data_IF_828759830435
#
_entry.id   IF_828759830435
#
_cell.length_a   1.000
_cell.length_b   1.000
_cell.length_c   1.000
_cell.angle_alpha   90.00
_cell.angle_beta   90.00
_cell.angle_gamma   90.00
#
_symmetry.space_group_name_H-M   'P 1'
#
loop_
_entity.id
_entity.type
_entity.pdbx_description
1 polymer ?
#
# COMPACT_ATOMS: atom_id res chain seq x y z
N UNK A 1 50.42 34.34 -13.04
CA UNK A 1 51.36 34.13 -14.51
C UNK A 1 50.48 33.82 -15.73
N UNK A 2 50.59 34.66 -16.37
CA UNK A 2 50.06 34.63 -18.29
C UNK A 2 48.79 33.63 -18.60
N UNK A 3 48.29 33.69 -19.30
CA UNK A 3 47.74 34.92 -20.65
C UNK A 3 46.42 34.51 -20.59
N UNK A 4 45.87 35.46 -21.08
CA UNK A 4 45.79 36.69 -22.28
C UNK A 4 44.42 35.98 -23.30
N UNK A 5 43.71 36.88 -24.13
CA UNK A 5 43.16 37.08 -24.96
C UNK A 5 41.90 36.76 -25.70
N UNK A 6 40.72 37.27 -25.73
CA UNK A 6 39.99 38.09 -26.70
C UNK A 6 39.97 38.31 -27.70
N UNK A 7 38.46 38.42 -28.67
CA UNK A 7 38.13 38.94 -29.38
C UNK A 7 36.71 38.63 -29.69
N UNK A 8 35.54 39.18 -29.66
CA UNK A 8 34.77 40.85 -29.99
C UNK A 8 34.54 39.99 -31.58
N UNK A 9 33.67 40.32 -32.74
CA UNK A 9 32.65 41.61 -32.38
C UNK A 9 31.94 41.26 -33.63
N UNK A 10 30.80 41.44 -33.58
CA UNK A 10 29.70 42.12 -35.01
C UNK A 10 28.49 41.28 -35.10
N UNK A 11 27.50 41.78 -35.41
CA UNK A 11 27.09 43.46 -35.49
C UNK A 11 25.84 43.22 -36.62
N UNK A 12 24.71 43.88 -36.68
CA UNK A 12 23.59 44.54 -37.48
C UNK A 12 22.60 43.70 -37.38
N UNK A 13 21.23 45.06 -36.76
CA UNK A 13 19.80 44.74 -37.43
C UNK A 13 19.05 44.74 -38.54
N UNK A 14 17.60 44.64 -38.94
CA UNK A 14 16.54 45.56 -39.74
C UNK A 14 15.61 44.74 -39.18
N UNK A 15 14.94 45.62 -38.80
CA UNK A 15 13.28 45.84 -39.20
C UNK A 15 12.93 45.34 -40.23
N UNK A 16 11.63 45.47 -40.14
CA UNK A 16 9.89 46.11 -40.12
C UNK A 16 8.69 45.25 -40.24
N UNK A 17 8.07 45.52 -39.57
CA UNK A 17 6.73 45.64 -39.76
C UNK A 17 6.04 45.57 -41.10
N UNK A 18 4.63 45.75 -41.40
CA UNK A 18 3.29 45.62 -40.70
C UNK A 18 2.09 44.98 -41.91
N UNK A 19 0.73 44.78 -40.56
CA UNK A 19 -0.52 44.62 -41.86
C UNK A 19 -1.54 44.07 -42.40
N UNK A 20 -2.48 43.24 -42.58
CA UNK A 20 -3.82 43.88 -41.30
C UNK A 20 -4.75 43.49 -41.80
N UNK A 21 -6.16 42.67 -41.45
CA UNK A 21 -7.42 42.77 -41.61
C UNK A 21 -8.05 41.42 -42.39
N UNK A 22 -8.87 40.56 -42.33
CA UNK A 22 -10.10 40.55 -42.26
C UNK A 22 -10.70 40.14 -43.86
N UNK A 23 -11.50 39.08 -44.13
CA UNK A 23 -12.67 38.86 -44.43
C UNK A 23 -13.42 37.59 -44.37
N UNK A 24 -15.07 37.79 -44.44
CA UNK A 24 -15.72 36.61 -44.14
C UNK A 24 -16.08 35.41 -45.12
N UNK A 25 -16.39 34.31 -44.33
CA UNK A 25 -17.25 33.01 -45.76
C UNK A 25 -17.26 32.18 -45.27
N UNK A 26 -18.50 31.68 -45.03
CA UNK A 26 -19.08 30.50 -44.89
C UNK A 26 -19.35 29.73 -45.90
N UNK A 27 -19.26 28.36 -46.38
CA UNK A 27 -19.92 27.66 -47.02
C UNK A 27 -20.10 26.48 -46.72
N UNK A 28 -21.33 25.82 -46.39
CA UNK A 28 -21.68 24.42 -46.78
C UNK A 28 -21.47 23.60 -47.69
N UNK A 29 -20.98 22.40 -47.82
CA UNK A 29 -20.76 21.43 -48.79
C UNK A 29 -21.52 20.40 -48.30
N UNK A 30 -23.09 20.09 -47.89
CA UNK A 30 -23.82 18.49 -48.22
C UNK A 30 -23.33 17.85 -49.21
N UNK A 31 -22.11 16.52 -48.67
CA UNK A 31 -22.21 15.65 -49.36
C UNK A 31 -23.62 14.52 -49.12
N UNK A 32 -24.39 14.07 -49.92
CA UNK A 32 -25.18 13.22 -49.19
C UNK A 32 -24.41 12.11 -50.21
N UNK A 33 -24.42 11.34 -48.99
CA UNK A 33 -24.29 9.73 -50.06
C UNK A 33 -25.15 8.66 -49.55
N UNK A 34 -25.67 7.82 -50.73
CA UNK A 34 -26.91 7.19 -50.68
C UNK A 34 -27.18 6.21 -49.67
N UNK A 35 -28.32 6.03 -48.95
CA UNK A 35 -28.76 4.74 -48.36
C UNK A 35 -29.39 3.29 -49.33
N UNK A 36 -28.43 2.76 -49.52
CA UNK A 36 -28.87 1.38 -49.81
C UNK A 36 -28.28 0.44 -48.92
N UNK A 37 -29.80 -0.02 -48.55
CA UNK A 37 -30.03 -1.11 -47.27
C UNK A 37 -30.03 -2.20 -47.85
N UNK A 38 -29.11 -2.89 -47.78
CA UNK A 38 -28.44 -4.72 -47.54
C UNK A 38 -28.41 -5.59 -46.49
N UNK A 39 -29.03 -5.75 -45.89
CA UNK A 39 -29.01 -7.05 -44.71
C UNK A 39 -27.69 -7.76 -45.00
N UNK A 40 -26.71 -7.88 -44.15
CA UNK A 40 -26.16 -8.85 -43.42
C UNK A 40 -26.17 -8.79 -42.14
N UNK A 41 -26.85 -9.58 -41.86
CA UNK A 41 -26.76 -9.89 -40.31
C UNK A 41 -25.34 -10.33 -39.47
N UNK A 42 -24.82 -9.19 -39.38
CA UNK A 42 -23.36 -9.49 -38.47
C UNK A 42 -24.14 -9.40 -36.97
N UNK A 43 -23.37 -10.69 -36.62
CA UNK A 43 -24.33 -10.98 -35.36
C UNK A 43 -23.36 -9.87 -34.39
N UNK A 44 -24.36 -9.15 -33.74
CA UNK A 44 -24.55 -7.61 -32.86
C UNK A 44 -24.16 -8.48 -31.23
N UNK A 45 -23.98 -9.91 -30.98
CA UNK A 45 -24.08 -10.40 -29.67
C UNK A 45 -22.83 -10.86 -29.50
N UNK A 46 -21.55 -10.37 -29.62
CA UNK A 46 -20.46 -10.57 -28.88
C UNK A 46 -19.30 -9.28 -28.92
N UNK A 47 -19.58 -8.13 -29.04
CA UNK A 47 -18.55 -7.37 -28.65
C UNK A 47 -19.05 -7.25 -27.03
N UNK A 48 -18.60 -7.91 -26.23
CA UNK A 48 -18.31 -7.47 -25.17
C UNK A 48 -17.33 -6.29 -24.77
N UNK A 49 -18.28 -5.17 -24.05
CA UNK A 49 -17.61 -3.50 -23.37
C UNK A 49 -16.49 -4.21 -22.68
N UNK A 50 -15.31 -4.23 -23.31
CA UNK A 50 -14.11 -4.44 -22.42
C UNK A 50 -14.08 -3.34 -21.47
N UNK A 51 -14.22 -3.20 -20.29
CA UNK A 51 -13.89 -2.10 -19.28
C UNK A 51 -12.66 -2.81 -18.69
N UNK A 52 -12.12 -1.51 -18.60
CA UNK A 52 -10.56 -1.26 -17.99
C UNK A 52 -11.11 -1.87 -16.40
N UNK A 53 -10.46 -3.04 -16.20
CA UNK A 53 -10.43 -3.41 -14.61
C UNK A 53 -10.17 -2.49 -13.75
N UNK A 54 -9.43 -2.38 -12.35
CA UNK A 54 -8.87 -1.60 -10.94
C UNK A 54 -7.64 -1.79 -11.74
N UNK A 55 -7.12 -2.52 -12.00
CA UNK A 55 -5.60 -2.87 -12.54
C UNK A 55 -5.12 -2.29 -14.09
N UNK A 56 -6.37 -1.24 -14.59
CA UNK A 56 -6.06 -0.75 -16.41
C UNK A 56 -6.33 -2.12 -17.06
N UNK A 57 -5.59 -3.30 -17.03
CA UNK A 57 -5.90 -3.89 -18.14
C UNK A 57 -7.64 -4.32 -18.27
N UNK A 58 -8.27 -5.22 -19.73
CA UNK A 58 -9.22 -5.54 -19.60
C UNK A 58 -9.50 -6.96 -18.88
N UNK A 59 -10.89 -6.62 -18.10
CA UNK A 59 -11.38 -7.64 -17.58
C UNK A 59 -12.85 -8.23 -18.03
N UNK A 60 -12.92 -9.57 -17.02
CA UNK A 60 -14.46 -10.09 -17.70
C UNK A 60 -15.29 -10.39 -16.02
N UNK A 61 -16.16 -10.70 -16.55
CA UNK A 61 -17.18 -10.80 -15.36
C UNK A 61 -17.74 -9.78 -14.71
N UNK A 62 -18.62 -10.00 -13.96
CA UNK A 62 -19.20 -8.87 -12.79
C UNK A 62 -19.79 -9.38 -11.26
N UNK A 63 -19.58 -8.47 -10.33
CA UNK A 63 -20.00 -8.79 -8.84
C UNK A 63 -19.07 -9.76 -8.18
N UNK A 64 -18.95 -9.41 -6.93
CA UNK A 64 -18.53 -9.90 -6.08
C UNK A 64 -18.78 -11.03 -5.37
N UNK A 65 -18.42 -12.31 -4.81
CA UNK A 65 -18.41 -13.40 -3.95
C UNK A 65 -17.89 -13.80 -3.03
N UNK A 66 -18.18 -14.86 -2.28
CA UNK A 66 -17.53 -15.20 -0.84
C UNK A 66 -16.64 -16.04 -1.26
N UNK A 67 -15.01 -16.59 -1.40
CA UNK A 67 -13.75 -17.55 -1.50
C UNK A 67 -14.34 -18.55 -0.12
N UNK A 68 -13.97 -20.22 -0.70
CA UNK A 68 -14.49 -21.14 -0.07
C UNK A 68 -13.06 -21.94 -0.10
N UNK A 69 -11.72 -21.00 -0.66
CA UNK A 69 -10.52 -21.71 -0.41
C UNK A 69 -9.77 -20.33 -0.29
N UNK A 70 -8.70 -20.60 0.74
CA UNK A 70 -7.73 -19.62 0.94
C UNK A 70 -5.83 -20.16 0.21
N UNK A 71 -5.81 -19.37 0.19
CA UNK A 71 -4.94 -19.30 -0.67
C UNK A 71 -3.57 -20.61 0.24
N UNK A 72 -3.42 -20.75 1.81
CA UNK A 72 -2.75 -21.40 2.36
C UNK A 72 -3.68 -22.30 2.94
N UNK A 73 -3.87 -23.95 3.33
CA UNK A 73 -4.71 -24.67 4.13
C UNK A 73 -4.34 -24.27 5.34
N UNK A 74 -6.45 -24.20 6.28
CA UNK A 74 -6.08 -23.64 7.25
C UNK A 74 -5.34 -24.25 8.23
N UNK A 75 -5.20 -25.40 8.18
CA UNK A 75 -4.44 -26.56 9.08
C UNK A 75 -2.93 -26.02 9.21
N UNK A 76 -2.35 -25.32 8.08
CA UNK A 76 -0.72 -24.66 8.31
C UNK A 76 -0.51 -23.19 7.94
N UNK A 77 -1.70 -22.69 8.94
CA UNK A 77 -1.67 -20.98 9.06
C UNK A 77 -1.26 -21.49 11.11
N UNK A 78 -0.53 -20.55 11.26
CA UNK A 78 -0.05 -20.21 12.99
C UNK A 78 -1.17 -18.95 13.24
N UNK A 79 -1.09 -18.06 12.65
CA UNK A 79 -1.68 -17.12 13.11
C UNK A 79 -2.19 -16.24 12.06
N UNK A 80 -2.99 -15.36 11.76
CA UNK A 80 -3.31 -13.90 11.19
C UNK A 80 -3.26 -12.82 11.40
N UNK A 81 -2.68 -11.91 11.30
CA UNK A 81 -1.98 -10.52 11.49
C UNK A 81 -3.21 -9.48 10.57
N UNK A 82 -4.28 -8.86 11.35
CA UNK A 82 -4.87 -7.89 10.85
C UNK A 82 -3.92 -6.57 9.69
N UNK A 83 -4.97 -6.23 9.12
CA UNK A 83 -4.41 -5.27 8.10
C UNK A 83 -4.19 -4.16 8.98
N UNK A 84 -3.55 -3.06 8.46
CA UNK A 84 -3.51 -1.63 9.29
C UNK A 84 -2.33 -1.58 9.82
N UNK A 85 -1.25 -2.09 10.07
CA UNK A 85 -0.23 -2.42 10.97
C UNK A 85 0.55 -1.25 10.47
N UNK A 86 1.44 -0.40 11.31
CA UNK A 86 2.48 0.72 10.90
C UNK A 86 3.56 -0.19 11.42
N UNK A 87 4.91 -0.47 10.71
CA UNK A 87 6.40 -1.09 11.32
C UNK A 87 7.02 -0.53 10.23
N UNK A 88 8.61 -0.07 10.60
CA UNK A 88 9.46 -0.02 9.15
C UNK A 88 9.29 1.00 8.33
N UNK A 89 9.50 0.56 7.11
CA UNK A 89 9.04 0.51 6.02
C UNK A 89 7.30 1.45 5.73
N UNK A 90 6.89 0.03 6.38
CA UNK A 90 5.59 0.24 6.39
C UNK A 90 4.56 2.07 7.02
N UNK A 91 5.32 2.81 6.69
CA UNK A 91 4.72 4.03 7.68
C UNK A 91 3.86 4.24 7.67
N UNK A 92 2.58 3.88 6.39
CA UNK A 92 1.28 4.21 6.30
C UNK A 92 0.95 2.72 6.72
N UNK A 93 0.03 2.58 7.46
CA UNK A 93 -1.71 1.19 7.82
C UNK A 93 -1.04 0.39 6.35
N UNK A 94 -0.85 -0.57 7.16
CA UNK A 94 -0.62 -1.84 5.87
C UNK A 94 -1.64 -2.53 5.31
N UNK A 95 -2.11 -2.63 3.80
CA UNK A 95 -3.05 -2.92 3.20
C UNK A 95 -3.43 -4.31 2.99
N UNK A 96 -2.63 -5.12 3.49
CA UNK A 96 -2.92 -6.36 3.49
C UNK A 96 -2.67 -7.14 4.54
N UNK A 97 -3.26 -8.66 5.56
CA UNK A 97 -3.10 -9.39 6.02
C UNK A 97 -1.68 -10.02 5.90
N UNK A 98 -0.86 -10.28 7.04
CA UNK A 98 -0.15 -11.16 7.12
C UNK A 98 -0.19 -12.67 7.86
N UNK A 99 -0.07 -13.20 6.82
CA UNK A 99 -0.47 -14.72 7.35
C UNK A 99 0.68 -15.48 7.76
N UNK A 100 0.90 -15.93 8.23
CA UNK A 100 1.79 -16.56 9.12
C UNK A 100 1.95 -18.41 9.20
N UNK A 101 2.69 -18.89 8.41
CA UNK A 101 2.17 -20.14 8.47
C UNK A 101 2.93 -21.11 10.01
N UNK A 102 2.58 -22.27 10.40
CA UNK A 102 3.22 -23.07 11.37
C UNK A 102 4.63 -23.28 10.96
N UNK A 103 5.56 -23.52 12.17
CA UNK A 103 6.95 -23.41 11.91
C UNK A 103 7.78 -22.25 11.21
N UNK A 104 7.52 -21.19 11.41
CA UNK A 104 8.14 -19.98 11.49
C UNK A 104 8.65 -19.58 12.66
N UNK A 105 9.84 -19.62 12.38
CA UNK A 105 11.10 -19.21 13.40
C UNK A 105 11.38 -17.40 13.43
N UNK A 106 11.28 -16.72 12.63
CA UNK A 106 11.69 -15.11 12.99
C UNK A 106 10.44 -14.60 11.80
N UNK A 107 10.75 -13.14 11.88
CA UNK A 107 9.65 -12.51 10.92
C UNK A 107 10.78 -12.34 9.63
N UNK A 108 11.80 -12.76 9.81
CA UNK A 108 12.80 -13.17 8.18
C UNK A 108 11.64 -13.66 6.85
N UNK A 109 11.95 -13.08 5.89
CA UNK A 109 11.10 -14.02 4.86
C UNK A 109 12.43 -14.99 4.41
N UNK A 110 13.55 -15.34 4.78
CA UNK A 110 14.50 -15.74 4.58
C UNK A 110 13.55 -17.76 4.77
N UNK A 111 14.30 -18.85 4.18
CA UNK A 111 13.65 -20.00 4.58
C UNK A 111 14.72 -20.66 3.40
N UNK A 112 14.79 -21.76 4.55
CA UNK A 112 15.63 -22.91 3.95
C UNK A 112 14.41 -24.42 3.10
N UNK A 113 13.61 -23.59 3.03
CA UNK A 113 12.46 -24.64 2.93
C UNK A 113 11.58 -24.06 1.85
N UNK A 114 11.81 -23.47 0.98
CA UNK A 114 11.29 -22.48 0.37
C UNK A 114 9.75 -23.23 -1.05
N UNK A 115 9.72 -24.49 -0.26
CA UNK A 115 8.68 -25.26 -1.38
C UNK A 115 7.87 -25.93 -0.32
N UNK A 116 7.89 -25.66 0.88
CA UNK A 116 7.23 -26.39 1.89
C UNK A 116 5.88 -26.13 2.40
N UNK A 117 5.16 -25.10 1.75
CA UNK A 117 3.70 -25.37 1.83
C UNK A 117 2.82 -25.09 0.16
N UNK A 118 2.09 -25.48 -0.50
CA UNK A 118 1.31 -25.33 -1.41
C UNK A 118 0.98 -23.44 -1.75
N UNK A 119 0.94 -23.20 -2.45
CA UNK A 119 0.14 -21.93 -2.11
C UNK A 119 -1.18 -22.22 -3.46
N UNK A 120 -2.11 -22.07 -3.13
CA UNK A 120 -3.47 -22.17 -3.86
C UNK A 120 -4.45 -20.97 -4.63
N UNK A 121 -4.96 -20.65 -5.45
CA UNK A 121 -5.83 -19.97 -6.29
C UNK A 121 -6.97 -19.75 -5.56
N UNK A 122 -7.58 -18.80 -4.93
CA UNK A 122 -8.35 -18.49 -4.44
C UNK A 122 -9.60 -18.80 -4.68
N UNK A 123 -9.76 -18.63 -6.19
CA UNK A 123 -11.08 -18.86 -6.21
C UNK A 123 -10.97 -18.99 -8.42
N UNK A 124 -11.97 -19.77 -9.09
CA UNK A 124 -12.18 -19.25 -10.35
C UNK A 124 -11.51 -17.65 -11.00
N UNK A 125 -10.59 -17.49 -12.21
CA UNK A 125 -10.25 -16.63 -12.31
C UNK A 125 -9.02 -16.41 -13.20
N UNK A 126 -8.48 -15.27 -13.24
CA UNK A 126 -6.93 -14.90 -13.95
C UNK A 126 -6.36 -14.64 -13.60
N UNK A 127 -4.79 -14.93 -13.67
CA UNK A 127 -3.64 -13.94 -12.69
C UNK A 127 -3.54 -12.97 -13.90
N UNK A 128 -3.15 -11.78 -13.50
CA UNK A 128 -3.40 -10.65 -14.09
C UNK A 128 -1.66 -10.31 -14.39
N UNK A 129 -1.59 -10.33 -13.08
CA UNK A 129 0.08 -9.38 -12.62
C UNK A 129 0.62 -10.36 -11.99
N UNK A 130 1.88 -10.46 -12.45
CA UNK A 130 3.42 -11.29 -11.47
C UNK A 130 4.35 -10.22 -11.51
N UNK A 131 4.83 -10.09 -10.68
CA UNK A 131 5.84 -9.71 -10.37
C UNK A 131 6.90 -9.88 -8.99
N UNK A 132 8.15 -10.14 -9.98
CA UNK A 132 9.21 -10.59 -8.95
C UNK A 132 10.00 -9.68 -7.86
N UNK A 133 10.17 -9.39 -7.10
CA UNK A 133 10.75 -8.71 -6.13
C UNK A 133 12.24 -9.02 -5.53
N UNK A 134 13.45 -8.44 -6.24
CA UNK A 134 14.44 -8.83 -5.97
C UNK A 134 14.77 -7.69 -4.82
N UNK A 135 16.00 -7.92 -4.02
CA UNK A 135 16.76 -7.44 -3.68
C UNK A 135 15.94 -6.25 -2.85
N UNK A 136 15.25 -6.11 -1.17
CA UNK A 136 14.14 -5.91 -1.22
C UNK A 136 14.65 -3.72 -0.80
N UNK A 137 14.07 -2.59 -0.60
CA UNK A 137 14.56 -1.54 -0.58
C UNK A 137 15.16 -1.65 0.85
N UNK A 138 15.19 -2.09 1.53
CA UNK A 138 15.83 -2.18 3.18
C UNK A 138 16.71 -3.00 2.87
N UNK A 139 17.18 -3.52 2.14
CA UNK A 139 18.96 -4.48 2.19
C UNK A 139 19.97 -3.45 2.67
N UNK A 140 19.61 -2.22 2.58
CA UNK A 140 21.26 -1.45 2.69
C UNK A 140 20.50 -1.19 4.53
N UNK A 141 19.99 -1.55 5.54
CA UNK A 141 19.45 -1.98 6.65
C UNK A 141 18.91 -3.49 7.34
N UNK A 142 19.48 -4.40 6.21
CA UNK A 142 19.10 -5.69 6.65
C UNK A 142 20.90 -6.80 6.76
N UNK A 143 20.62 -7.14 8.22
CA UNK A 143 22.21 -8.17 8.39
C UNK A 143 21.87 -9.74 7.41
N UNK A 144 20.70 -10.07 6.80
CA UNK A 144 20.27 -11.10 5.92
C UNK A 144 20.08 -11.12 4.51
N UNK A 145 20.53 -11.82 3.92
CA UNK A 145 20.23 -12.25 2.37
C UNK A 145 19.14 -12.37 2.59
N UNK A 146 18.29 -11.98 0.99
CA UNK A 146 17.11 -11.84 0.85
C UNK A 146 16.89 -12.78 -0.15
N UNK A 147 15.58 -12.82 -0.50
CA UNK A 147 15.08 -14.36 -1.20
C UNK A 147 14.65 -13.99 -2.17
N UNK A 148 14.81 -13.79 -3.53
CA UNK A 148 13.84 -13.27 -4.07
C UNK A 148 12.14 -14.19 -4.27
N UNK A 149 11.21 -13.48 -4.10
CA UNK A 149 10.08 -14.16 -4.34
C UNK A 149 8.78 -12.88 -5.10
N UNK A 150 7.97 -13.40 -5.53
CA UNK A 150 6.51 -12.97 -6.26
C UNK A 150 5.67 -12.66 -5.44
N UNK A 151 5.02 -11.68 -6.31
CA UNK A 151 3.98 -10.68 -6.24
C UNK A 151 2.80 -11.09 -7.13
N UNK A 152 1.53 -11.73 -6.96
CA UNK A 152 0.30 -12.35 -7.82
C UNK A 152 -0.53 -11.64 -7.76
N UNK A 153 -1.49 -10.99 -8.86
CA UNK A 153 -3.23 -10.11 -8.39
C UNK A 153 -3.54 -11.44 -9.49
N UNK A 154 -4.79 -11.94 -8.62
CA UNK A 154 -6.10 -12.44 -9.37
C UNK A 154 -7.16 -11.28 -9.82
N UNK A 155 -7.48 -11.79 -10.77
CA UNK A 155 -8.90 -11.35 -11.03
C UNK A 155 -10.18 -12.15 -10.97
N UNK A 156 -10.46 -12.07 -10.42
CA UNK A 156 -11.69 -13.20 -10.56
C UNK A 156 -13.16 -12.82 -10.81
N UNK A 157 -13.22 -11.33 -11.01
CA UNK A 157 -14.41 -10.87 -11.68
C UNK A 157 -13.98 -9.09 -11.62
N UNK A 158 -14.51 -8.32 -12.99
CA UNK A 158 -13.98 -7.17 -12.95
C UNK A 158 -14.26 -5.77 -11.89
N UNK A 159 -15.00 -6.82 -10.89
CA UNK A 159 -15.45 -6.19 -9.41
C UNK A 159 -14.67 -6.65 -8.39
N UNK A 160 -14.00 -8.22 -8.51
CA UNK A 160 -13.09 -8.63 -7.54
C UNK A 160 -12.13 -9.29 -7.86
N UNK A 161 -10.98 -8.71 -7.12
CA UNK A 161 -9.61 -9.11 -6.90
C UNK A 161 -9.07 -9.52 -5.65
N UNK A 162 -7.80 -10.90 -5.87
CA UNK A 162 -7.29 -10.68 -4.75
C UNK A 162 -5.64 -10.48 -5.20
N UNK A 163 -5.03 -10.22 -3.93
CA UNK A 163 -3.62 -10.10 -4.18
C UNK A 163 -2.44 -11.09 -3.15
N UNK A 164 -1.42 -11.91 -3.50
CA UNK A 164 -0.57 -12.34 -2.72
C UNK A 164 0.79 -11.79 -2.65
N UNK A 165 1.35 -11.63 -1.91
CA UNK A 165 2.88 -11.22 -1.45
C UNK A 165 3.64 -11.82 -0.94
N UNK A 166 5.03 -12.11 -1.49
CA UNK A 166 5.94 -12.56 -0.94
C UNK A 166 5.88 -14.29 -1.18
N UNK A 167 5.45 -14.60 -2.18
CA UNK A 167 5.40 -16.50 -2.44
C UNK A 167 6.65 -16.40 -2.78
N UNK A 168 7.47 -17.67 -2.56
CA UNK A 168 8.93 -17.98 -3.22
C UNK A 168 9.01 -18.99 -4.15
N UNK A 169 7.88 -19.62 -4.62
CA UNK A 169 8.14 -20.03 -6.00
C UNK A 169 6.64 -20.01 -6.84
N UNK A 170 7.17 -20.09 -8.19
CA UNK A 170 5.14 -20.22 -9.26
C UNK A 170 5.68 -21.69 -9.52
N UNK A 171 4.65 -21.99 -10.11
CA UNK A 171 4.50 -23.60 -10.78
C UNK A 171 5.04 -23.17 -12.07
N UNK A 172 5.56 -24.52 -12.84
CA UNK A 172 5.77 -24.45 -14.56
C UNK A 172 4.99 -24.10 -15.58
N UNK A 173 3.73 -23.92 -15.07
CA UNK A 173 2.72 -23.46 -15.70
C UNK A 173 2.64 -22.36 -15.37
N UNK A 174 2.95 -21.15 -14.32
CA UNK A 174 2.79 -19.68 -14.60
C UNK A 174 4.15 -19.21 -14.58
N UNK A 175 4.94 -20.12 -14.38
CA UNK A 175 6.23 -19.54 -15.21
C UNK A 175 6.53 -19.34 -16.95
N UNK A 176 6.16 -20.43 -17.49
CA UNK A 176 6.25 -20.48 -19.01
C UNK A 176 5.08 -19.34 -19.37
N UNK A 177 4.37 -19.15 -18.58
CA UNK A 177 3.54 -17.77 -19.24
C UNK A 177 4.17 -16.40 -18.83
N UNK A 178 5.05 -16.50 -18.15
CA UNK A 178 5.34 -15.14 -18.16
C UNK A 178 7.06 -14.44 -18.75
N UNK A 179 6.60 -13.42 -18.84
CA UNK A 179 7.26 -12.78 -19.87
C UNK A 179 7.65 -11.62 -18.93
N UNK A 180 8.63 -10.96 -18.44
CA UNK A 180 9.18 -10.45 -17.23
C UNK A 180 9.58 -9.01 -18.04
N UNK A 181 9.10 -7.22 -18.16
CA UNK A 181 9.35 -6.46 -18.52
C UNK A 181 10.16 -5.90 -17.43
N UNK A 182 11.56 -5.22 -18.13
CA UNK A 182 12.15 -4.00 -17.37
C UNK A 182 13.13 -5.95 -16.42
N UNK A 183 13.69 -6.52 -16.82
CA UNK A 183 14.21 -7.56 -16.53
C UNK A 183 15.61 -7.06 -15.11
N UNK A 184 16.23 -5.70 -15.60
CA UNK A 184 17.38 -5.02 -14.85
C UNK A 184 16.24 -4.40 -13.59
N UNK A 185 15.81 -4.34 -13.39
CA UNK A 185 14.75 -3.40 -11.88
C UNK A 185 14.87 -4.85 -11.07
N UNK A 186 14.99 -4.33 -9.58
CA UNK A 186 14.41 -4.49 -8.98
C UNK A 186 13.09 -5.14 -8.84
N UNK A 187 12.16 -4.98 -9.37
CA UNK A 187 11.04 -5.08 -9.72
C UNK A 187 10.52 -5.59 -10.94
N UNK A 188 10.80 -6.78 -11.67
CA UNK A 188 10.41 -7.06 -13.01
C UNK A 188 8.80 -7.58 -12.70
N UNK A 189 8.53 -7.38 -13.77
CA UNK A 189 7.13 -7.22 -13.91
C UNK A 189 6.45 -8.23 -15.49
N UNK A 190 5.23 -8.42 -15.17
CA UNK A 190 4.35 -9.52 -16.34
C UNK A 190 3.15 -9.41 -16.32
N UNK A 191 2.66 -9.00 -17.45
CA UNK A 191 0.68 -8.84 -17.05
C UNK A 191 -0.23 -10.05 -17.96
N UNK A 192 0.70 -11.13 -17.77
CA UNK A 192 -0.19 -12.44 -18.18
C UNK A 192 -2.00 -12.39 -18.01
N UNK A 193 -2.49 -13.19 -18.76
CA UNK A 193 -3.83 -13.32 -18.63
C UNK A 193 -3.88 -15.15 -18.37
N UNK A 194 -3.28 -15.64 -17.15
CA UNK A 194 -3.65 -16.95 -17.07
C UNK A 194 -4.62 -17.61 -16.89
N UNK A 195 -5.30 -18.59 -17.00
CA UNK A 195 -6.99 -19.28 -16.58
C UNK A 195 -6.34 -19.90 -15.09
N UNK A 196 -6.83 -20.05 -13.97
CA UNK A 196 -6.46 -20.71 -13.22
C UNK A 196 -7.99 -21.02 -12.49
N UNK A 197 -7.86 -22.15 -11.91
CA UNK A 197 -9.38 -22.80 -11.21
C UNK A 197 -9.03 -22.87 -9.61
N UNK A 198 -10.09 -22.58 -8.27
CA UNK A 198 -10.25 -22.55 -7.21
C UNK A 198 -9.66 -23.76 -7.32
N UNK A 199 -8.86 -23.63 -5.97
CA UNK A 199 -7.70 -24.78 -5.38
C UNK A 199 -6.57 -25.10 -5.98
N UNK A 200 -6.68 -24.82 -7.40
CA UNK A 200 -5.41 -24.84 -8.24
C UNK A 200 -3.86 -24.29 -7.64
N UNK A 201 -2.81 -25.33 -7.46
CA UNK A 201 -1.51 -24.97 -6.74
C UNK A 201 -1.09 -23.87 -8.34
N UNK A 202 -0.43 -22.86 -7.44
CA UNK A 202 -0.10 -21.74 -8.46
C UNK A 202 1.56 -21.07 -8.03
N UNK A 203 1.74 -22.08 -7.00
CA UNK A 203 3.14 -21.72 -6.56
C UNK A 203 3.17 -22.67 -5.19
N UNK A 204 4.78 -22.35 -4.39
CA UNK A 204 4.42 -22.34 -3.25
C UNK A 204 5.19 -20.93 -1.83
N UNK A 205 5.37 -21.37 -0.65
CA UNK A 205 5.90 -20.68 0.34
C UNK A 205 6.38 -21.66 1.63
N UNK A 206 7.38 -21.25 2.12
CA UNK A 206 8.18 -21.74 3.25
C UNK A 206 7.60 -21.24 4.21
N UNK A 207 8.20 -21.55 5.56
CA UNK A 207 7.44 -21.10 6.75
C UNK A 207 8.02 -19.76 7.48
N UNK A 208 7.15 -18.74 6.79
CA UNK A 208 7.60 -17.40 6.57
C UNK A 208 6.45 -17.04 6.46
N UNK A 209 6.33 -15.24 7.06
CA UNK A 209 5.00 -14.85 6.31
C UNK A 209 4.49 -14.37 4.92
N UNK A 210 3.43 -14.22 4.57
CA UNK A 210 2.97 -13.98 3.35
C UNK A 210 2.14 -13.04 3.31
N UNK A 211 1.59 -12.42 2.29
CA UNK A 211 0.49 -11.41 2.20
C UNK A 211 -0.43 -11.64 2.00
N UNK A 212 -1.83 -11.43 2.39
CA UNK A 212 -3.33 -11.84 1.22
C UNK A 212 -3.94 -10.27 1.45
N UNK A 213 -4.63 -10.08 0.32
CA UNK A 213 -5.57 -8.87 0.04
C UNK A 213 -6.19 -9.63 -0.81
N UNK A 214 -8.09 -9.19 -0.17
CA UNK A 214 -9.03 -8.55 -1.07
C UNK A 214 -8.95 -7.29 -1.44
N UNK A 215 -9.95 -7.18 -2.82
CA UNK A 215 -10.64 -5.86 -3.42
C UNK A 215 -11.47 -5.90 -4.30
N UNK A 216 -12.44 -5.26 -3.69
CA UNK A 216 -13.97 -4.29 -4.52
C UNK A 216 -13.75 -3.71 -5.02
N UNK A 217 -13.53 -3.48 -6.77
CA UNK A 217 -13.70 -2.56 -7.08
C UNK A 217 -14.59 -1.42 -7.16
N UNK A 218 -16.19 -1.98 -6.84
CA UNK A 218 -16.60 -0.94 -6.44
C UNK A 218 -16.63 -0.21 -4.89
N UNK A 219 -16.05 -0.90 -4.14
CA UNK A 219 -15.98 0.06 -2.78
C UNK A 219 -14.79 1.07 -2.70
N UNK A 220 -14.37 1.76 -1.87
CA UNK A 220 -13.82 2.93 -2.22
C UNK A 220 -13.57 3.69 -0.92
N UNK A 221 -12.65 3.42 -0.18
CA UNK A 221 -12.43 4.09 1.35
C UNK A 221 -12.09 5.24 1.58
N UNK A 222 -13.35 6.08 1.90
CA UNK A 222 -13.33 7.79 2.04
C UNK A 222 -11.94 7.62 3.06
N UNK A 223 -11.90 7.41 4.04
CA UNK A 223 -11.18 7.54 5.23
C UNK A 223 -9.59 7.28 4.62
N UNK A 224 -9.23 7.33 3.48
CA UNK A 224 -8.17 7.43 2.75
C UNK A 224 -8.06 8.79 2.24
N UNK A 225 -7.71 9.94 2.34
CA UNK A 225 -8.21 10.63 1.43
C UNK A 225 -7.48 11.25 0.26
N UNK A 226 -6.06 10.58 0.36
CA UNK A 226 -4.90 10.46 -0.87
C UNK A 226 -4.27 8.91 -0.91
N UNK A 227 -5.02 7.84 -1.56
CA UNK A 227 -4.58 6.76 -1.74
C UNK A 227 -3.36 7.00 -2.57
N UNK A 228 -3.59 7.78 -3.85
CA UNK A 228 -2.65 8.08 -5.28
C UNK A 228 -1.05 8.35 -4.36
N UNK A 229 -1.42 8.54 -3.38
CA UNK A 229 0.04 8.60 -2.08
C UNK A 229 0.98 7.66 -1.57
N UNK A 230 0.48 6.48 -1.54
CA UNK A 230 0.49 5.48 -1.09
C UNK A 230 0.69 3.79 -1.78
N UNK A 231 -0.56 3.32 -2.52
CA UNK A 231 -0.86 2.01 -3.29
C UNK A 231 -2.28 2.61 -3.58
N UNK A 232 -2.42 3.33 -5.12
CA UNK A 232 -3.86 3.46 -5.10
C UNK A 232 -4.93 2.65 -4.95
N UNK A 233 -4.60 1.28 -5.37
CA UNK A 233 -5.54 0.17 -4.83
C UNK A 233 -5.82 -0.04 -3.51
N UNK A 234 -5.08 0.46 -2.18
CA UNK A 234 -5.52 0.47 -1.38
C UNK A 234 -6.43 1.35 -1.08
N UNK A 235 -7.24 1.68 -1.60
CA UNK A 235 -8.56 2.77 -1.06
C UNK A 235 -9.39 1.31 -1.47
N UNK A 236 -9.34 0.50 -2.53
CA UNK A 236 -10.52 -0.70 -2.53
C UNK A 236 -10.13 -1.79 -1.94
N UNK A 237 -9.06 -1.99 -1.15
CA UNK A 237 -9.41 -2.96 0.31
C UNK A 237 -10.06 -3.58 1.19
N UNK A 238 -10.98 -4.37 1.45
CA UNK A 238 -11.97 -4.97 2.02
C UNK A 238 -11.59 -5.87 3.35
N UNK A 239 -12.44 -5.93 4.14
CA UNK A 239 -12.14 -6.71 5.14
C UNK A 239 -12.75 -8.05 4.94
N UNK A 240 -11.49 -8.73 4.65
CA UNK A 240 -11.38 -10.50 4.14
C UNK A 240 -12.62 -11.17 4.34
N UNK A 241 -12.86 -11.12 5.69
CA UNK A 241 -13.71 -12.42 6.63
C UNK A 241 -14.77 -11.80 6.30
N UNK A 242 -15.67 -10.55 5.45
CA UNK A 242 -16.89 -10.42 4.58
C UNK A 242 -17.17 -11.19 3.67
N UNK A 243 -15.55 -11.35 3.13
CA UNK A 243 -15.62 -12.57 1.45
C UNK A 243 -15.42 -13.97 1.71
N UNK A 244 -15.39 -14.11 3.34
CA UNK A 244 -15.06 -16.16 2.96
C UNK A 244 -16.34 -16.59 3.18
N UNK A 245 -16.27 -18.06 2.84
CA UNK A 245 -18.03 -18.55 2.88
C UNK A 245 -17.46 -19.54 4.39
N UNK A 246 -18.40 -19.82 4.81
CA UNK A 246 -18.55 -21.04 5.84
C UNK A 246 -18.39 -22.31 5.13
N UNK A 247 -17.43 -22.87 5.94
CA UNK A 247 -16.85 -23.13 7.43
C UNK A 247 -15.71 -22.11 7.14
N UNK A 248 -14.93 -22.06 6.30
CA UNK A 248 -13.85 -21.44 6.31
C UNK A 248 -13.69 -19.91 7.02
N UNK A 249 -15.10 -19.19 6.58
CA UNK A 249 -14.26 -18.12 7.66
C UNK A 249 -14.42 -18.09 9.11
N UNK A 250 -15.18 -19.15 10.30
CA UNK A 250 -15.33 -19.64 11.16
C UNK A 250 -14.08 -20.46 11.59
N UNK A 251 -13.33 -20.88 11.16
CA UNK A 251 -11.94 -21.71 10.89
C UNK A 251 -10.41 -21.14 10.62
N UNK A 252 -10.91 -20.06 9.87
CA UNK A 252 -9.84 -18.67 10.20
C UNK A 252 -9.57 -17.74 11.01
N UNK A 253 -10.86 -17.15 11.35
CA UNK A 253 -10.93 -16.91 12.43
C UNK A 253 -10.81 -17.08 13.95
N UNK A 254 -10.67 -18.36 14.42
CA UNK A 254 -9.71 -19.31 15.10
C UNK A 254 -8.29 -18.79 15.35
N UNK A 255 -7.07 -18.35 14.46
CA UNK A 255 -6.47 -18.10 13.87
C UNK A 255 -6.38 -16.31 13.56
N UNK A 256 -7.12 -15.71 13.49
CA UNK A 256 -6.92 -14.27 13.83
C UNK A 256 -7.04 -13.49 15.02
N UNK A 257 -5.89 -13.06 15.04
CA UNK A 257 -5.39 -11.78 16.71
C UNK A 257 -6.35 -11.03 16.54
N UNK A 258 -7.41 -10.43 15.85
CA UNK A 258 -8.91 -9.48 16.36
C UNK A 258 -9.59 -10.64 16.09
N UNK A 259 -10.50 -10.32 17.54
CA UNK A 259 -12.01 -10.96 17.58
C UNK A 259 -12.93 -10.21 16.93
N UNK A 260 -13.34 -8.72 16.97
CA UNK A 260 -14.44 -7.82 16.88
C UNK A 260 -14.12 -7.19 14.98
N UNK A 261 -15.15 -6.80 14.89
CA UNK A 261 -15.39 -5.99 13.96
C UNK A 261 -14.39 -4.71 13.62
N UNK A 262 -13.71 -4.74 12.58
CA UNK A 262 -13.20 -5.25 11.38
C UNK A 262 -12.55 -6.11 11.79
N UNK A 263 -12.79 -7.41 11.27
CA UNK A 263 -11.89 -8.21 11.77
C UNK A 263 -10.45 -8.34 11.10
N UNK A 264 -10.40 -8.15 9.75
CA UNK A 264 -9.79 -8.12 8.96
C UNK A 264 -8.62 -7.03 8.85
N UNK A 265 -9.18 -5.66 9.58
CA UNK A 265 -8.30 -5.13 10.45
C UNK A 265 -9.11 -3.51 9.50
N UNK A 266 -8.38 -2.34 9.48
CA UNK A 266 -8.38 -1.46 8.96
C UNK A 266 -7.19 -0.49 9.05
N UNK A 267 -7.03 0.39 7.54
CA UNK A 267 -6.49 0.60 7.19
C UNK A 267 -6.87 2.22 6.75
N UNK A 268 -7.50 2.86 6.82
CA UNK A 268 -8.20 4.39 6.70
C UNK A 268 -8.56 5.19 7.99
N UNK A 269 -7.78 5.75 8.83
CA UNK A 269 -7.91 6.63 9.83
C UNK A 269 -7.67 8.04 8.93
N UNK A 270 -7.39 8.54 8.06
CA UNK A 270 -7.97 9.53 7.97
C UNK A 270 -8.86 10.46 7.69
N UNK A 271 -9.14 11.35 9.22
CA UNK A 271 -9.99 12.45 9.37
C UNK A 271 -9.96 13.93 9.04
N UNK A 272 -10.77 14.56 7.79
CA UNK A 272 -10.44 15.34 7.10
C UNK A 272 -10.51 16.98 8.32
N UNK A 273 -9.53 17.24 7.63
CA UNK A 273 -8.91 18.79 9.32
C UNK A 273 -9.19 18.44 10.33
N UNK A 274 -7.85 17.43 10.81
CA UNK A 274 -7.81 16.56 11.78
C UNK A 274 -6.66 15.93 11.39
N UNK A 275 -5.51 16.04 12.94
CA UNK A 275 -3.91 15.11 12.75
C UNK A 275 -4.41 14.13 12.11
N UNK A 276 -5.26 13.12 12.76
CA UNK A 276 -5.33 11.42 12.24
C UNK A 276 -5.33 11.28 10.66
N UNK A 277 -4.98 9.99 10.56
CA UNK A 277 -4.35 10.00 9.27
C UNK A 277 -2.67 9.79 9.03
N UNK A 278 -3.10 9.32 7.30
CA UNK A 278 -1.67 9.71 6.61
C UNK A 278 -1.51 10.79 6.06
N UNK A 279 0.02 11.51 6.25
CA UNK A 279 0.69 12.05 5.59
C UNK A 279 1.81 12.31 4.98
N UNK A 280 2.08 13.46 4.27
CA UNK A 280 2.98 13.09 2.85
C UNK A 280 4.07 14.68 2.87
N UNK A 281 5.30 14.43 2.93
CA UNK A 281 6.36 15.50 2.70
C UNK A 281 6.02 16.13 1.76
N UNK A 282 5.72 17.83 1.83
CA UNK A 282 5.62 18.74 0.59
C UNK A 282 6.84 18.25 -0.36
N UNK A 283 6.78 18.67 -1.74
CA UNK A 283 7.46 19.06 -2.82
C UNK A 283 7.93 17.60 -2.54
N UNK A 284 7.34 16.46 -2.35
CA UNK A 284 8.52 14.66 -2.57
C UNK A 284 7.72 14.50 -4.39
N UNK A 285 8.45 13.80 -4.46
CA UNK A 285 8.76 13.09 -5.91
C UNK A 285 8.04 11.70 -5.67
N UNK A 286 6.69 11.92 -6.54
CA UNK A 286 5.21 10.65 -6.05
C UNK A 286 5.94 9.65 -7.35
N UNK A 287 6.99 9.73 -7.75
CA UNK A 287 7.14 8.62 -8.72
C UNK A 287 8.76 7.33 -8.30
N UNK A 288 9.27 8.29 -7.06
CA UNK A 288 9.75 7.50 -6.18
C UNK A 288 9.22 6.07 -5.86
N UNK A 289 9.70 5.07 -6.16
CA UNK A 289 9.37 3.39 -5.90
C UNK A 289 9.79 3.15 -4.33
N UNK A 290 11.33 2.57 -4.76
CA UNK A 290 12.10 2.76 -3.47
C UNK A 290 12.03 2.92 -2.70
N UNK A 291 12.12 4.25 -2.15
CA UNK A 291 12.02 5.26 -0.57
C UNK A 291 11.21 5.80 -0.75
N UNK A 292 10.03 5.32 -1.25
CA UNK A 292 8.61 6.19 -1.07
C UNK A 292 8.02 6.05 0.21
N UNK A 293 8.38 5.34 1.12
CA UNK A 293 8.23 5.54 2.60
C UNK A 293 9.18 6.98 3.60
N UNK A 294 10.11 7.08 3.01
CA UNK A 294 11.14 8.17 3.64
C UNK A 294 10.28 9.61 3.72
N UNK A 295 9.72 9.87 2.88
CA UNK A 295 8.48 10.77 2.85
C UNK A 295 7.38 11.25 3.77
N UNK A 296 6.86 9.60 4.50
CA UNK A 296 5.94 9.43 4.56
C UNK A 296 5.52 9.74 5.99
N UNK A 297 4.80 9.85 6.79
CA UNK A 297 4.48 10.03 8.16
C UNK A 297 2.80 9.70 8.20
N UNK A 298 2.51 9.01 9.48
CA UNK A 298 1.14 8.53 9.78
C UNK A 298 1.04 8.56 11.18
N UNK A 299 -0.19 8.89 11.55
CA UNK A 299 -0.72 8.89 13.12
C UNK A 299 -2.15 8.61 12.68
N UNK A 300 -2.17 7.28 13.62
CA UNK A 300 -3.31 5.92 13.28
C UNK A 300 -3.58 5.67 14.94
N UNK A 301 -3.95 4.30 14.97
CA UNK A 301 -4.15 3.79 15.64
C UNK A 301 -3.65 2.13 16.07
N UNK A 302 -3.62 1.40 16.92
CA UNK A 302 -2.87 0.42 16.84
C UNK A 302 -3.76 -1.00 16.08
N UNK A 303 -3.05 -1.55 15.01
CA UNK A 303 -3.77 -2.54 14.54
C UNK A 303 -4.79 -3.79 15.21
N UNK A 304 -4.14 -3.88 16.13
CA UNK A 304 -4.78 -5.05 16.70
C UNK A 304 -5.04 -4.22 18.51
N UNK A 305 -4.80 -3.74 18.64
CA UNK A 305 -5.28 -2.64 19.86
C UNK A 305 -6.15 -1.13 19.56
N UNK A 306 -6.92 -0.37 18.99
CA UNK A 306 -7.49 0.59 18.21
C UNK A 306 -7.41 1.52 19.95
N UNK A 307 -6.89 1.23 20.74
CA UNK A 307 -7.09 2.23 21.63
C UNK A 307 -6.11 2.70 22.23
N UNK A 308 -5.24 2.43 21.34
CA UNK A 308 -3.42 2.63 21.16
C UNK A 308 -3.14 3.73 20.31
N UNK A 309 -2.58 4.80 20.08
CA UNK A 309 -2.40 5.74 19.39
C UNK A 309 -0.72 5.09 18.95
N UNK A 310 -0.49 5.33 17.74
CA UNK A 310 0.45 5.30 16.79
C UNK A 310 1.09 6.34 15.96
N UNK A 311 2.38 6.63 16.13
CA UNK A 311 3.06 7.77 15.55
C UNK A 311 3.95 7.15 14.68
N UNK A 312 4.09 6.99 13.40
CA UNK A 312 4.97 6.23 12.32
C UNK A 312 5.89 7.45 11.39
N UNK A 313 7.01 7.46 11.43
CA UNK A 313 7.94 7.85 10.66
C UNK A 313 8.74 7.53 9.47
N UNK A 314 8.36 7.78 8.40
CA UNK A 314 9.27 7.41 6.97
C UNK A 314 10.80 7.73 7.17
N UNK A 315 11.03 8.95 8.37
CA UNK A 315 12.28 8.93 9.00
C UNK A 315 12.72 10.19 10.32
N UNK A 316 13.09 8.81 11.32
CA UNK A 316 13.68 9.67 12.40
C UNK A 316 15.11 9.51 13.03
N UNK A 317 16.00 10.24 12.56
CA UNK A 317 17.06 9.77 12.43
C UNK A 317 17.93 8.90 11.61
N UNK A 318 17.12 9.19 10.56
CA UNK A 318 17.82 8.15 9.13
C UNK A 318 16.92 7.10 9.52
N UNK A 319 16.19 6.86 9.97
CA UNK A 319 15.73 5.35 10.07
C UNK A 319 14.15 5.48 9.86
N UNK A 320 13.43 4.16 9.08
CA UNK A 320 11.50 4.63 9.68
C UNK A 320 11.29 4.02 10.67
N UNK A 321 10.79 4.81 11.97
CA UNK A 321 10.19 3.92 12.71
C UNK A 321 8.65 4.43 13.57
N UNK A 322 7.99 3.30 14.18
CA UNK A 322 6.79 3.69 14.90
C UNK A 322 7.07 3.78 16.12
N UNK A 323 5.81 4.33 16.42
CA UNK A 323 5.98 4.57 18.00
C UNK A 323 4.74 4.52 18.54
N UNK A 324 4.62 4.09 19.95
CA UNK A 324 2.98 4.83 20.73
C UNK A 324 3.48 6.01 21.50
N UNK A 325 2.17 6.85 21.50
CA UNK A 325 2.32 7.74 22.36
C UNK A 325 2.14 7.71 24.25
N UNK A 326 3.19 8.68 24.52
CA UNK A 326 3.51 8.42 26.59
C UNK A 326 1.53 8.98 26.62
N UNK A 327 1.29 8.35 27.26
CA UNK A 327 0.19 8.26 28.08
C UNK A 327 -1.02 8.62 27.28
N UNK A 328 -1.01 7.65 25.95
CA UNK A 328 -2.14 7.50 24.94
C UNK A 328 -2.67 8.72 24.88
N UNK A 329 -2.15 9.82 24.67
CA UNK A 329 -2.60 11.40 24.28
C UNK A 329 -2.26 12.69 23.71
N UNK A 330 -2.74 13.61 23.27
CA UNK A 330 -4.23 13.69 22.98
C UNK A 330 -4.68 12.97 21.81
N UNK A 331 -5.40 12.79 21.85
CA UNK A 331 -6.29 11.79 20.91
C UNK A 331 -6.34 12.52 19.21
N UNK A 332 -5.61 12.05 18.14
CA UNK A 332 -5.07 12.93 17.04
C UNK A 332 -6.70 12.61 16.43
N UNK A 333 -7.82 12.77 15.95
CA UNK A 333 -9.10 12.79 15.52
C UNK A 333 -9.95 14.04 16.29
N UNK A 334 -9.29 15.00 17.61
CA UNK A 334 -9.78 16.18 18.21
C UNK A 334 -9.04 17.34 18.01
N UNK A 335 -7.56 16.62 17.23
CA UNK A 335 -6.84 18.13 17.31
C UNK A 335 -7.20 18.77 15.80
N UNK A 336 -7.27 19.62 15.49
CA UNK A 336 -7.49 20.34 14.21
C UNK A 336 -6.68 22.21 14.48
N UNK A 337 -7.00 22.57 13.84
CA UNK A 337 -5.85 23.95 13.56
C UNK A 337 -6.03 25.12 14.75
N UNK A 338 -7.51 24.78 15.57
CA UNK A 338 -7.42 25.79 16.63
C UNK A 338 -6.82 25.51 17.49
N UNK A 339 -6.02 23.93 17.56
CA UNK A 339 -5.97 23.01 18.75
C UNK A 339 -4.23 23.94 18.78
N UNK A 340 -3.54 24.54 17.99
CA UNK A 340 -2.29 25.17 17.81
C UNK A 340 -1.28 24.10 18.13
N UNK A 341 0.41 24.21 18.42
CA UNK A 341 1.32 23.41 18.61
C UNK A 341 1.09 22.60 19.58
N UNK A 342 0.83 20.87 19.09
CA UNK A 342 0.79 19.72 19.89
C UNK A 342 2.32 18.97 19.54
N UNK A 343 2.03 18.03 20.79
CA UNK A 343 3.45 17.53 21.17
C UNK A 343 2.99 16.06 21.37
N UNK A 344 3.75 15.40 20.93
CA UNK A 344 3.93 14.10 21.73
C UNK A 344 5.03 13.80 22.32
N UNK A 345 5.73 12.98 23.30
CA UNK A 345 6.41 12.20 24.04
C UNK A 345 6.79 10.46 23.20
N UNK A 346 7.55 10.34 22.08
CA UNK A 346 7.45 8.84 21.59
C UNK A 346 8.54 7.68 22.07
N UNK A 347 7.48 6.31 22.25
CA UNK A 347 8.05 5.72 23.05
C UNK A 347 7.88 4.23 22.43
N UNK A 348 8.47 3.07 23.12
CA UNK A 348 8.73 2.30 22.66
C UNK A 348 6.66 1.22 22.61
N UNK A 349 6.83 0.24 22.20
CA UNK A 349 5.33 -0.32 22.75
C UNK A 349 5.61 -2.45 22.22
N UNK A 350 4.97 -3.02 23.20
CA UNK A 350 4.78 -4.29 22.88
C UNK A 350 3.36 -4.87 23.24
N UNK A 351 3.13 -6.14 22.63
CA UNK A 351 1.94 -6.85 23.08
C UNK A 351 2.03 -7.90 24.37
N UNK A 352 0.79 -7.88 24.89
CA UNK A 352 0.69 -8.73 25.57
C UNK A 352 -0.85 -9.28 26.28
N UNK A 353 -1.01 -10.65 26.30
CA UNK A 353 -2.12 -11.41 26.66
C UNK A 353 -2.03 -11.77 27.80
N UNK A 354 -2.92 -11.40 29.02
CA UNK A 354 -2.71 -12.20 30.53
C UNK A 354 -0.99 -11.95 30.85
N UNK A 355 -0.72 -10.67 30.99
CA UNK A 355 0.72 -10.70 31.29
C UNK A 355 2.26 -11.23 30.92
N UNK A 356 1.37 -12.37 29.56
CA UNK A 356 2.22 -12.34 29.19
C UNK A 356 3.11 -11.81 27.62
N UNK A 357 4.54 -11.21 27.73
CA UNK A 357 4.78 -10.64 26.57
C UNK A 357 4.43 -11.79 25.30
N UNK A 358 4.12 -11.13 24.02
CA UNK A 358 3.82 -11.72 22.70
C UNK A 358 5.04 -11.85 21.75
N UNK A 359 5.93 -12.95 21.44
CA UNK A 359 6.30 -13.40 20.58
C UNK A 359 6.55 -12.88 18.95
N UNK A 360 5.30 -12.18 18.93
CA UNK A 360 4.83 -11.80 17.02
C UNK A 360 4.99 -13.11 16.54
N UNK A 361 5.03 -14.60 17.12
CA UNK A 361 5.38 -15.56 16.15
C UNK A 361 3.98 -16.81 16.58
N UNK A 362 3.53 -16.57 17.42
CA UNK A 362 2.59 -17.94 17.91
C UNK A 362 1.50 -17.51 18.35
N UNK A 363 0.22 -17.92 18.20
CA UNK A 363 -1.22 -17.26 18.18
C UNK A 363 -1.04 -17.50 20.06
N UNK A 364 -2.18 -15.78 19.92
CA UNK A 364 -2.27 -15.38 21.63
C UNK A 364 -3.70 -14.37 21.32
N UNK A 365 -4.79 -14.99 21.89
CA UNK A 365 -5.93 -14.33 21.96
C UNK A 365 -5.76 -12.98 22.87
N UNK A 366 -6.88 -12.03 22.66
CA UNK A 366 -6.97 -10.71 23.97
C UNK A 366 -5.65 -10.22 23.40
N UNK A 367 -4.97 -10.20 22.87
CA UNK A 367 -3.45 -9.03 22.71
C UNK A 367 -3.55 -7.59 23.47
N UNK A 368 -3.36 -6.87 24.13
CA UNK A 368 -3.20 -5.61 24.46
C UNK A 368 -2.12 -5.21 24.07
N UNK A 369 -1.83 -3.68 23.41
CA UNK A 369 -0.47 -2.99 23.47
C UNK A 369 -0.30 -2.06 24.95
N UNK A 370 1.41 -2.19 25.26
CA UNK A 370 1.43 -1.66 26.16
C UNK A 370 2.68 -0.59 25.81
N UNK A 371 2.46 0.53 25.70
CA UNK A 371 3.57 1.84 25.49
C UNK A 371 4.30 1.38 26.59
N UNK A 372 5.77 1.69 26.59
CA UNK A 372 6.95 1.80 27.75
C UNK A 372 7.07 3.08 28.47
N UNK A 373 7.49 3.09 29.53
CA UNK A 373 7.77 4.72 29.70
C UNK A 373 9.04 5.12 29.37
N UNK A 374 9.58 4.56 28.59
CA UNK A 374 11.12 4.99 27.75
C UNK A 374 10.85 6.21 26.70
N UNK A 375 10.69 7.48 27.43
CA UNK A 375 10.72 8.16 25.93
C UNK A 375 11.63 8.10 24.99
N UNK A 376 11.84 7.66 23.82
CA UNK A 376 12.26 7.81 22.91
C UNK A 376 12.98 8.95 21.64
N UNK A 377 11.81 10.00 22.05
CA UNK A 377 12.09 11.46 21.43
C UNK A 377 10.62 12.04 21.57
N UNK A 378 10.32 13.55 20.99
CA UNK A 378 9.17 14.18 21.19
C UNK A 378 9.38 14.25 19.57
N UNK A 379 7.40 14.53 19.23
CA UNK A 379 7.64 15.10 18.05
C UNK A 379 6.32 16.27 18.25
N UNK A 380 6.69 17.44 17.52
CA UNK A 380 5.69 18.61 17.70
C UNK A 380 5.05 18.51 16.43
N UNK A 381 3.56 19.05 16.28
CA UNK A 381 2.82 18.66 15.25
C UNK A 381 1.85 20.08 15.43
N UNK A 382 1.64 20.66 14.14
CA UNK A 382 0.94 22.00 14.40
C UNK A 382 0.31 22.28 12.90
N UNK A 383 -1.27 22.10 12.82
CA UNK A 383 -2.31 21.37 11.63
C UNK A 383 -2.50 23.09 11.24
N UNK A 384 -2.17 23.01 9.85
CA UNK A 384 -2.59 24.92 9.59
C UNK A 384 -3.54 24.83 8.59
N UNK A 385 -3.88 25.53 7.60
CA UNK A 385 -4.99 25.82 6.75
C UNK A 385 -4.70 24.83 5.22
N UNK A 386 -5.76 24.75 4.63
CA UNK A 386 -5.61 23.98 3.53
C UNK A 386 -5.31 22.46 3.73
N UNK A 387 -5.29 22.16 4.64
CA UNK A 387 -4.73 20.36 4.86
C UNK A 387 -3.04 20.47 5.17
N UNK A 388 -2.15 21.38 5.21
CA UNK A 388 -0.94 21.08 5.75
C UNK A 388 -0.58 21.09 7.07
N UNK A 389 0.38 20.41 7.18
CA UNK A 389 0.73 19.56 8.96
C UNK A 389 2.18 20.19 8.97
N UNK A 390 2.51 21.13 10.32
CA UNK A 390 3.98 21.72 10.43
C UNK A 390 4.55 19.99 11.14
N UNK A 391 5.44 19.66 10.89
CA UNK A 391 6.01 18.43 11.82
C UNK A 391 7.52 19.01 12.20
N UNK A 392 7.82 18.13 13.03
CA UNK A 392 9.29 18.21 13.29
C UNK A 392 9.48 17.12 14.86
N UNK A 393 10.76 16.61 14.52
CA UNK A 393 11.07 15.10 15.52
C UNK A 393 12.03 15.67 16.23
N UNK A 394 12.25 15.54 17.38
CA UNK A 394 13.18 15.44 18.06
C UNK A 394 13.79 14.28 18.92
N UNK A 395 14.89 13.77 18.12
CA UNK A 395 15.23 11.96 19.23
C UNK A 395 15.96 12.35 20.17
N UNK A 396 15.76 11.53 21.13
CA UNK A 396 16.18 11.31 22.42
C UNK A 396 15.91 13.03 23.45
N UNK A 397 15.10 13.63 22.75
CA UNK A 397 14.58 14.81 23.68
C UNK A 397 13.45 14.12 24.50
N UNK A 398 12.68 15.04 25.55
CA UNK A 398 12.32 14.97 26.50
C UNK A 398 10.76 16.14 25.90
N UNK A 399 9.79 15.88 26.54
CA UNK A 399 9.00 16.71 26.37
C UNK A 399 9.09 18.48 26.89
N UNK A 400 9.74 18.32 28.50
CA UNK A 400 10.09 19.48 29.17
C UNK A 400 11.31 20.49 28.14
N UNK A 401 12.04 19.51 27.65
CA UNK A 401 13.18 20.23 26.76
C UNK A 401 12.85 21.05 25.36
N UNK A 402 11.59 20.40 24.74
CA UNK A 402 11.08 21.03 23.55
C UNK A 402 10.08 21.67 23.83
N UNK A 403 10.22 23.35 23.40
CA UNK A 403 9.23 24.24 23.26
C UNK A 403 8.53 24.60 22.18
N UNK A 404 9.22 24.71 20.91
CA UNK A 404 8.53 25.15 19.91
C UNK A 404 9.52 24.71 18.87
N UNK A 405 8.79 24.53 17.76
CA UNK A 405 9.34 24.81 16.41
C UNK A 405 10.58 25.42 16.39
N UNK A 406 11.95 24.72 15.19
CA UNK A 406 13.03 25.13 14.77
C UNK A 406 12.89 25.40 13.37
N UNK A 407 14.19 25.95 12.69
CA UNK A 407 14.02 25.98 11.33
C UNK A 407 14.17 25.18 10.25
N UNK A 408 14.09 23.53 11.12
CA UNK A 408 13.90 22.54 10.41
C UNK A 408 12.61 21.80 9.87
N UNK A 409 12.15 22.55 10.89
CA UNK A 409 10.63 21.75 10.52
C UNK A 409 9.84 21.72 9.14
N UNK A 410 9.53 20.79 9.01
CA UNK A 410 9.08 20.30 7.89
C UNK A 410 7.13 20.85 7.31
N UNK A 411 6.88 20.57 6.50
CA UNK A 411 5.67 20.99 5.89
C UNK A 411 5.21 19.60 5.01
N UNK A 412 4.18 19.06 5.76
CA UNK A 412 3.35 17.89 4.87
C UNK A 412 2.04 17.89 4.37
N UNK A 413 1.59 17.34 3.46
CA UNK A 413 0.08 17.77 2.84
C UNK A 413 -1.10 15.95 2.72
N UNK A 414 -1.84 16.16 2.53
CA UNK A 414 -2.83 15.34 2.25
C UNK A 414 -3.89 15.20 1.34
#
# INVERSE_FOLDING_TARGET
MNNHNNCQNGFINILALLVLATFIGAFIYFVVLPETNKQRGADQSALSFQKAGLFGQLCQGKGTFKLKTFPLDVKNIELITPMGKVQDSHVTPTDHQYIIPVGTKSSSLITNNPKQYQIKAPADGYIISVELFREPVEQAYRSQLYSDNYLVIFEHSCDFYTRLIHIDTLSDKILASVKFKNPESQHPYASPRIKVKEGEVIGTVGPHSFDFQIMNAKTKNSNLISPQNIDYFSAYTVDTFDYLAEPLRSELLKKNLIKHKPFGGKIGYDVKEKLAGNWFLVGRDKQEREEYWTKNLSVTYDHIDPTQIRLSFGNFSAYPKAFGARGNAPDPKVIEEKTGLVKYELVTFDYYSEGQKWDALHFLPNLTAKNSDEVLGVALFQLLPDGKLKVETFPGKTSSSVTSFTSTARLYER
#
